data_IF_624633406470
#
_entry.id   IF_624633406470
#
_cell.length_a   1.000
_cell.length_b   1.000
_cell.length_c   1.000
_cell.angle_alpha   90.00
_cell.angle_beta   90.00
_cell.angle_gamma   90.00
#
_symmetry.space_group_name_H-M   'P 1'
#
loop_
_entity.id
_entity.type
_entity.pdbx_description
1 polymer ?
#
# COMPACT_ATOMS: atom_id res chain seq x y z
N UNK A 1 37.84 -18.77 -1.40
CA UNK A 1 37.16 -19.61 -2.34
C UNK A 1 36.29 -18.91 -2.93
N UNK A 2 35.75 -18.01 -3.26
CA UNK A 2 34.62 -17.47 -4.67
C UNK A 2 36.43 -17.10 -5.59
N UNK A 3 37.42 -16.46 -5.23
CA UNK A 3 38.04 -15.71 -5.73
C UNK A 3 39.28 -17.07 -6.48
N UNK A 4 38.72 -18.35 -5.53
CA UNK A 4 39.60 -19.77 -6.31
C UNK A 4 38.95 -20.61 -7.22
N UNK A 5 37.59 -20.10 -7.30
CA UNK A 5 36.41 -21.03 -8.24
C UNK A 5 36.95 -20.51 -9.96
N UNK A 6 37.01 -21.71 -10.64
CA UNK A 6 36.78 -21.61 -12.45
C UNK A 6 35.94 -20.19 -12.49
N UNK A 7 35.77 -19.50 -14.02
CA UNK A 7 35.12 -18.63 -14.04
C UNK A 7 33.91 -18.88 -14.38
N UNK A 8 33.59 -20.16 -14.97
CA UNK A 8 32.21 -21.18 -15.33
C UNK A 8 31.67 -21.13 -13.97
N UNK A 9 32.21 -21.60 -12.79
CA UNK A 9 31.41 -21.73 -11.79
C UNK A 9 30.91 -20.59 -10.45
N UNK A 10 32.09 -19.14 -11.50
CA UNK A 10 31.52 -17.63 -10.32
C UNK A 10 30.80 -17.51 -11.30
N UNK A 11 30.64 -17.95 -12.63
CA UNK A 11 29.12 -17.34 -13.33
C UNK A 11 27.99 -18.16 -13.14
N UNK A 12 28.07 -19.34 -12.84
CA UNK A 12 26.74 -19.72 -12.16
C UNK A 12 26.40 -19.09 -10.92
N UNK A 13 27.58 -18.94 -10.03
CA UNK A 13 26.94 -18.41 -8.33
C UNK A 13 26.30 -17.41 -8.87
N UNK A 14 27.22 -16.24 -9.69
CA UNK A 14 26.16 -15.16 -9.94
C UNK A 14 25.69 -14.44 -10.70
N UNK A 15 24.85 -15.76 -11.44
CA UNK A 15 23.36 -16.23 -11.68
C UNK A 15 22.18 -16.09 -10.75
N UNK A 16 22.52 -16.91 -9.89
CA UNK A 16 21.50 -17.36 -9.13
C UNK A 16 21.44 -16.38 -7.51
N UNK A 17 22.83 -15.26 -7.50
CA UNK A 17 22.36 -14.19 -6.40
C UNK A 17 21.10 -13.14 -7.00
N UNK A 18 20.24 -12.75 -6.05
CA UNK A 18 19.86 -11.34 -6.37
C UNK A 18 20.06 -9.89 -6.50
N UNK A 19 20.11 -9.02 -6.87
CA UNK A 19 20.22 -7.63 -7.08
C UNK A 19 21.43 -7.16 -5.77
N UNK A 20 20.31 -7.07 -4.50
CA UNK A 20 20.74 -7.31 -3.46
C UNK A 20 21.89 -7.63 -2.89
N UNK A 21 22.06 -9.55 -3.21
CA UNK A 21 23.24 -10.06 -3.20
C UNK A 21 24.25 -9.23 -3.84
N UNK A 22 24.22 -9.75 -5.15
CA UNK A 22 25.15 -8.82 -6.08
C UNK A 22 25.89 -7.49 -5.87
N UNK A 23 25.06 -6.93 -5.33
CA UNK A 23 25.57 -5.74 -4.72
C UNK A 23 26.46 -5.31 -3.41
N UNK A 24 25.77 -6.26 -2.39
CA UNK A 24 26.73 -7.03 -1.48
C UNK A 24 28.28 -7.67 -1.94
N UNK A 25 28.08 -8.41 -2.39
CA UNK A 25 29.26 -9.39 -2.78
C UNK A 25 29.93 -7.95 -3.64
N UNK A 26 29.41 -7.64 -4.44
CA UNK A 26 30.47 -6.27 -5.43
C UNK A 26 30.84 -5.51 -4.46
N UNK A 27 30.79 -5.15 -3.18
CA UNK A 27 31.38 -4.34 -2.35
C UNK A 27 32.07 -4.41 -1.52
N UNK A 28 31.96 -6.17 -0.64
CA UNK A 28 32.55 -7.04 0.16
C UNK A 28 33.75 -7.52 -0.53
N UNK A 29 34.00 -7.53 -1.97
CA UNK A 29 34.69 -9.02 -2.06
C UNK A 29 35.20 -7.69 -4.10
N UNK A 30 36.33 -7.24 -3.54
CA UNK A 30 36.94 -5.91 -4.89
C UNK A 30 37.58 -7.34 -5.25
N UNK A 31 37.28 -8.27 -6.43
CA UNK A 31 37.97 -8.80 -7.12
C UNK A 31 37.30 -10.37 -7.64
N UNK A 32 36.24 -10.01 -6.89
CA UNK A 32 35.47 -12.17 -7.07
C UNK A 32 34.97 -11.49 -8.65
N UNK A 33 34.32 -10.17 -9.09
CA UNK A 33 34.30 -10.38 -10.44
C UNK A 33 35.07 -10.75 -11.42
N UNK A 34 36.52 -10.74 -10.60
CA UNK A 34 37.89 -10.92 -11.92
C UNK A 34 37.35 -11.96 -12.63
N UNK A 35 37.56 -12.40 -13.85
CA UNK A 35 37.59 -12.86 -15.08
C UNK A 35 36.01 -13.51 -15.07
N UNK A 36 34.92 -12.80 -14.78
CA UNK A 36 33.89 -13.34 -15.00
C UNK A 36 32.83 -11.48 -15.83
N UNK A 37 32.66 -11.75 -16.94
CA UNK A 37 31.71 -10.35 -17.93
C UNK A 37 30.51 -10.22 -17.17
N UNK A 38 30.21 -9.54 -15.56
CA UNK A 38 29.05 -9.21 -14.87
C UNK A 38 28.36 -8.44 -16.55
N UNK A 39 28.52 -7.70 -16.85
CA UNK A 39 27.70 -7.06 -18.00
C UNK A 39 26.30 -8.03 -18.02
N UNK A 40 25.83 -8.65 -18.95
CA UNK A 40 25.08 -9.05 -19.15
C UNK A 40 24.02 -9.60 -17.90
N UNK A 41 24.52 -10.25 -16.97
CA UNK A 41 24.47 -10.31 -15.31
C UNK A 41 23.58 -9.27 -14.97
N UNK A 42 24.44 -8.07 -14.95
CA UNK A 42 23.71 -7.20 -14.69
C UNK A 42 22.37 -6.46 -15.66
N UNK A 43 22.58 -6.91 -16.50
CA UNK A 43 21.63 -6.51 -17.67
C UNK A 43 20.11 -7.09 -17.67
N UNK A 44 20.57 -8.87 -17.12
CA UNK A 44 19.41 -9.37 -16.94
C UNK A 44 18.46 -9.18 -16.03
N UNK A 45 19.09 -8.88 -14.66
CA UNK A 45 18.53 -8.77 -13.30
C UNK A 45 17.81 -7.10 -14.10
N UNK A 46 18.26 -6.13 -14.55
CA UNK A 46 17.44 -4.85 -14.84
C UNK A 46 16.74 -4.73 -15.87
N UNK A 47 16.68 -5.92 -16.20
CA UNK A 47 15.60 -6.44 -17.44
C UNK A 47 13.59 -6.95 -16.54
N UNK A 48 14.51 -8.13 -15.62
CA UNK A 48 13.67 -8.38 -14.14
C UNK A 48 13.06 -7.45 -13.21
N UNK A 49 14.36 -5.94 -12.97
CA UNK A 49 13.60 -5.16 -12.65
C UNK A 49 12.64 -4.10 -12.70
N UNK A 50 12.83 -4.03 -14.21
CA UNK A 50 11.71 -3.47 -15.25
C UNK A 50 10.45 -4.06 -15.43
N UNK A 51 10.26 -5.43 -15.34
CA UNK A 51 9.35 -6.25 -15.50
C UNK A 51 8.55 -6.13 -13.99
N UNK A 52 9.45 -6.27 -12.93
CA UNK A 52 8.81 -6.00 -11.20
C UNK A 52 8.30 -5.12 -11.44
N UNK A 53 8.77 -3.84 -11.74
CA UNK A 53 8.34 -2.56 -11.38
C UNK A 53 7.91 -2.25 -12.50
N UNK A 54 7.33 -2.54 -13.79
CA UNK A 54 5.84 -2.46 -14.41
C UNK A 54 5.10 -2.98 -13.90
N UNK A 55 5.19 -4.13 -13.45
CA UNK A 55 3.69 -5.19 -12.68
C UNK A 55 3.60 -4.38 -11.39
N UNK A 56 4.37 -3.70 -10.70
CA UNK A 56 4.19 -2.99 -9.51
C UNK A 56 3.41 -2.15 -9.53
N UNK A 57 3.29 -1.14 -11.16
CA UNK A 57 3.12 0.03 -11.73
C UNK A 57 1.71 -0.75 -11.97
N UNK A 58 1.80 -1.82 -12.75
CA UNK A 58 0.01 -1.89 -13.21
C UNK A 58 -0.74 -2.37 -12.17
N UNK A 59 -0.25 -3.17 -10.81
CA UNK A 59 -1.20 -3.61 -9.90
C UNK A 59 -1.92 -2.55 -9.19
N UNK A 60 -1.27 -1.30 -9.45
CA UNK A 60 -2.06 -0.33 -8.81
C UNK A 60 -3.02 0.49 -9.46
N UNK A 61 -4.41 -0.34 -9.10
CA UNK A 61 -5.83 -0.17 -9.52
C UNK A 61 -6.05 0.87 -8.59
N UNK A 62 -5.85 1.63 -7.70
CA UNK A 62 -6.62 2.58 -6.57
C UNK A 62 -6.17 3.38 -7.15
N UNK A 63 -6.79 4.74 -6.29
CA UNK A 63 -7.04 6.45 -6.40
C UNK A 63 -5.33 7.01 -7.04
N UNK A 64 -4.68 6.22 -6.87
CA UNK A 64 -3.02 6.79 -7.12
C UNK A 64 -3.10 6.49 -8.74
N UNK A 65 -3.24 5.26 -9.18
CA UNK A 65 -3.39 4.74 -11.01
C UNK A 65 -4.05 5.48 -11.44
N UNK A 66 -5.33 5.99 -11.42
CA UNK A 66 -6.25 6.87 -11.94
C UNK A 66 -5.30 8.13 -12.80
N UNK A 67 -4.65 8.72 -11.81
CA UNK A 67 -4.05 9.96 -12.08
C UNK A 67 -2.92 9.91 -12.75
N UNK A 68 -2.47 9.06 -12.81
CA UNK A 68 -1.23 8.47 -13.65
C UNK A 68 -1.38 7.97 -15.25
N UNK A 69 -2.31 7.16 -15.49
CA UNK A 69 -3.22 6.92 -16.43
C UNK A 69 -3.40 7.57 -17.71
N UNK A 70 -3.70 8.91 -16.71
CA UNK A 70 -4.14 10.09 -17.61
C UNK A 70 -2.78 11.34 -17.68
N UNK A 71 -1.79 10.65 -17.05
CA UNK A 71 -0.07 11.60 -17.24
C UNK A 71 0.83 10.52 -18.27
N UNK A 72 0.32 9.91 -18.78
CA UNK A 72 0.92 8.41 -19.41
C UNK A 72 -0.38 8.46 -20.75
N UNK A 73 -1.08 8.55 -20.61
CA UNK A 73 -1.78 8.61 -22.11
C UNK A 73 -1.14 9.54 -22.98
N UNK A 74 -1.31 10.88 -21.71
CA UNK A 74 -1.07 12.38 -22.63
C UNK A 74 0.63 12.66 -23.16
N UNK A 75 1.59 11.83 -22.99
CA UNK A 75 2.68 11.83 -22.86
C UNK A 75 3.26 10.47 -23.57
N UNK A 76 3.17 9.39 -24.43
CA UNK A 76 3.77 8.70 -24.65
C UNK A 76 2.55 7.24 -25.26
N UNK A 77 1.49 7.55 -25.81
CA UNK A 77 1.20 6.20 -26.33
C UNK A 77 0.01 6.75 -27.71
N UNK A 78 0.19 7.79 -28.37
CA UNK A 78 -0.06 7.75 -29.95
C UNK A 78 0.98 7.71 -31.21
N UNK A 79 2.49 7.61 -30.62
CA UNK A 79 3.80 7.98 -31.49
C UNK A 79 4.05 6.53 -31.74
N UNK A 80 3.44 5.18 -31.44
CA UNK A 80 4.16 4.19 -31.78
C UNK A 80 3.33 3.21 -32.16
N UNK A 81 1.89 3.06 -32.52
CA UNK A 81 0.98 2.43 -33.51
C UNK A 81 1.21 2.64 -34.80
N UNK A 82 2.36 2.99 -35.47
CA UNK A 82 2.64 2.72 -36.69
C UNK A 82 3.63 2.33 -37.04
N UNK A 83 4.25 0.50 -36.73
CA UNK A 83 4.89 -0.24 -37.30
C UNK A 83 4.89 -1.42 -37.13
N UNK A 84 3.47 -2.48 -36.97
CA UNK A 84 3.42 -3.77 -37.59
C UNK A 84 3.90 -3.90 -38.32
N UNK A 85 6.03 -3.89 -38.42
CA UNK A 85 6.33 -5.39 -39.28
C UNK A 85 7.42 -6.10 -38.63
N UNK A 86 6.33 -7.32 -38.43
CA UNK A 86 7.44 -8.80 -38.68
C UNK A 86 8.83 -9.33 -37.73
N UNK A 87 8.65 -9.82 -36.43
CA UNK A 87 9.30 -10.66 -36.02
C UNK A 87 9.98 -11.71 -37.42
N UNK A 88 11.27 -11.46 -37.36
CA UNK A 88 12.07 -12.68 -37.75
C UNK A 88 13.14 -12.64 -37.43
N UNK A 89 13.68 -13.94 -36.81
CA UNK A 89 14.58 -14.16 -35.73
C UNK A 89 15.86 -14.25 -36.58
N UNK A 90 16.63 -13.60 -37.05
CA UNK A 90 18.27 -13.64 -37.54
C UNK A 90 19.25 -12.85 -36.38
N UNK A 91 20.14 -13.72 -35.60
CA UNK A 91 21.68 -14.51 -35.59
C UNK A 91 22.56 -13.44 -35.68
N UNK A 92 23.07 -14.54 -34.49
CA UNK A 92 24.37 -13.99 -34.09
C UNK A 92 24.95 -13.32 -35.66
N UNK A 93 26.39 -12.52 -34.87
CA UNK A 93 27.64 -11.80 -35.44
C UNK A 93 27.62 -9.99 -35.08
N UNK A 94 28.81 -9.98 -35.34
CA UNK A 94 28.94 -8.40 -35.35
C UNK A 94 29.16 -7.62 -34.18
N UNK A 95 30.51 -7.61 -33.70
CA UNK A 95 31.11 -6.79 -33.37
C UNK A 95 31.76 -5.34 -33.42
N UNK A 96 31.91 -4.46 -33.10
CA UNK A 96 32.24 -3.16 -33.53
C UNK A 96 31.27 -2.17 -33.53
N UNK A 97 30.51 -1.68 -32.44
CA UNK A 97 30.42 0.04 -32.75
C UNK A 97 30.12 0.34 -31.17
N UNK A 98 31.02 0.61 -30.63
CA UNK A 98 31.24 0.77 -29.35
C UNK A 98 31.73 2.80 -29.29
N UNK A 99 30.81 3.29 -29.70
CA UNK A 99 30.41 4.55 -29.89
C UNK A 99 30.73 5.17 -27.97
N UNK A 100 31.09 6.44 -27.90
CA UNK A 100 31.85 6.80 -26.79
C UNK A 100 29.92 7.12 -25.73
N UNK A 101 29.05 6.87 -26.20
CA UNK A 101 27.90 6.89 -26.06
C UNK A 101 27.69 5.92 -24.52
N UNK A 102 27.82 6.86 -23.48
CA UNK A 102 28.03 6.42 -22.09
C UNK A 102 27.02 5.03 -21.90
N UNK A 103 27.80 4.01 -21.94
CA UNK A 103 27.84 3.03 -21.66
C UNK A 103 26.39 2.64 -19.59
N UNK A 104 25.42 2.58 -20.17
CA UNK A 104 24.66 2.77 -18.71
C UNK A 104 25.03 2.29 -17.80
N UNK A 105 25.88 2.25 -16.35
CA UNK A 105 26.30 1.53 -15.52
C UNK A 105 24.95 1.01 -14.63
N UNK A 106 25.14 -0.76 -15.50
CA UNK A 106 24.03 -1.41 -15.30
C UNK A 106 23.91 -1.40 -13.87
N UNK A 107 25.47 -1.88 -13.10
CA UNK A 107 25.30 -2.16 -11.33
C UNK A 107 24.82 -0.98 -10.72
N UNK A 108 24.89 0.15 -10.72
CA UNK A 108 24.40 1.80 -10.03
C UNK A 108 22.93 1.82 -10.67
N UNK A 109 22.25 1.32 -11.96
CA UNK A 109 21.00 1.64 -12.33
C UNK A 109 20.28 0.63 -11.29
N UNK A 110 20.74 -0.93 -11.40
CA UNK A 110 19.98 -1.82 -10.94
C UNK A 110 20.48 -1.71 -9.16
N UNK A 111 21.27 -1.16 -8.60
CA UNK A 111 21.03 -0.85 -6.93
C UNK A 111 20.01 0.34 -7.04
N UNK A 112 19.94 1.59 -7.36
CA UNK A 112 19.04 2.56 -7.34
C UNK A 112 17.70 2.09 -8.09
N UNK A 113 17.84 1.59 -8.75
CA UNK A 113 16.41 0.89 -9.04
C UNK A 113 15.40 0.15 -7.83
N UNK A 114 16.26 -1.11 -7.57
CA UNK A 114 15.77 -1.67 -6.43
C UNK A 114 15.57 -0.78 -5.12
N UNK A 115 16.41 -0.01 -4.84
CA UNK A 115 15.84 0.99 -3.72
C UNK A 115 15.14 1.50 -4.18
N UNK A 116 14.29 2.29 -5.09
CA UNK A 116 13.23 3.00 -5.49
C UNK A 116 11.81 2.01 -5.36
N UNK A 117 12.61 0.67 -5.57
CA UNK A 117 11.34 0.02 -5.66
C UNK A 117 10.55 -0.31 -4.81
N UNK A 118 11.22 -0.88 -3.71
CA UNK A 118 11.78 -1.31 -2.30
C UNK A 118 10.57 0.02 -1.70
N UNK A 119 11.20 1.13 -1.70
CA UNK A 119 10.41 2.34 -1.24
C UNK A 119 9.00 2.57 -1.69
N UNK A 120 8.51 2.55 -2.84
CA UNK A 120 7.80 2.32 -3.76
C UNK A 120 6.60 1.36 -3.01
N UNK A 121 7.12 -0.10 -2.63
CA UNK A 121 6.55 -0.77 -2.34
C UNK A 121 6.12 -0.34 -0.83
N UNK A 122 6.77 -0.12 -0.01
CA UNK A 122 6.67 -0.04 1.48
C UNK A 122 5.55 1.53 1.59
N UNK A 123 5.87 2.62 1.05
CA UNK A 123 4.94 3.23 0.92
C UNK A 123 3.77 3.39 0.79
N UNK A 124 3.50 2.48 -0.39
CA UNK A 124 2.17 1.93 -0.80
C UNK A 124 1.23 1.08 -0.09
N UNK A 125 2.06 -0.10 0.36
CA UNK A 125 1.68 -1.13 1.11
C UNK A 125 0.96 -0.13 2.81
N UNK A 126 2.01 1.33 3.27
CA UNK A 126 1.50 1.75 4.57
C UNK A 126 0.34 2.59 3.91
N UNK A 127 0.24 3.33 2.53
CA UNK A 127 -0.92 4.16 2.12
C UNK A 127 -2.15 3.60 2.06
N UNK A 128 -2.31 2.29 1.76
CA UNK A 128 -3.67 1.53 1.62
C UNK A 128 -3.64 0.77 2.82
N UNK A 129 -2.73 0.06 4.17
CA UNK A 129 -3.24 0.40 5.04
C UNK A 129 -3.78 1.27 5.85
N UNK A 130 -3.36 2.23 5.74
CA UNK A 130 -3.75 3.89 6.54
C UNK A 130 -5.55 3.55 5.85
N UNK A 131 -5.47 3.48 4.54
CA UNK A 131 -6.90 3.67 4.23
C UNK A 131 -8.13 3.03 4.59
N UNK A 132 -7.61 1.81 4.48
CA UNK A 132 -8.45 0.80 5.04
C UNK A 132 -8.55 1.17 6.73
N UNK A 133 -7.94 1.39 7.44
CA UNK A 133 -7.76 1.39 8.60
C UNK A 133 -8.94 2.81 9.18
N UNK A 134 -8.84 3.71 8.12
CA UNK A 134 -10.20 4.66 8.43
C UNK A 134 -11.44 4.36 7.74
N UNK A 135 -11.37 3.02 6.85
CA UNK A 135 -12.69 2.78 6.20
C UNK A 135 -13.36 1.88 7.39
N UNK A 136 -12.52 1.16 8.27
CA UNK A 136 -12.70 0.28 9.53
C UNK A 136 -13.29 1.62 10.74
N UNK A 137 -12.98 2.50 11.03
CA UNK A 137 -13.26 3.53 12.05
C UNK A 137 -14.73 4.09 11.66
N UNK A 138 -14.68 4.18 10.11
CA UNK A 138 -16.14 4.84 9.52
C UNK A 138 -16.77 3.74 9.70
N UNK A 139 -16.67 2.71 9.43
CA UNK A 139 -17.97 1.45 10.12
C UNK A 139 -18.02 1.47 11.69
N UNK A 140 -17.54 1.50 11.99
CA UNK A 140 -17.25 1.78 13.93
C UNK A 140 -18.13 2.92 13.93
N UNK A 141 -17.60 3.90 13.40
CA UNK A 141 -18.60 5.36 13.94
C UNK A 141 -19.54 5.21 13.77
N UNK A 142 -20.15 4.05 12.70
CA UNK A 142 -21.37 4.17 11.62
C UNK A 142 -22.75 3.36 12.84
N UNK A 143 -22.17 2.15 13.16
CA UNK A 143 -22.18 1.07 13.91
C UNK A 143 -22.86 2.22 15.47
N UNK A 144 -21.88 2.86 15.70
CA UNK A 144 -21.63 3.48 17.23
C UNK A 144 -23.15 4.43 17.17
N UNK A 145 -22.95 5.44 16.20
CA UNK A 145 -24.28 6.29 15.84
C UNK A 145 -25.47 5.46 15.84
N UNK A 146 -26.03 4.04 15.28
CA UNK A 146 -26.52 3.08 15.67
C UNK A 146 -27.07 2.52 16.93
N UNK A 147 -26.08 2.51 17.45
CA UNK A 147 -26.53 1.67 19.12
C UNK A 147 -26.77 3.11 19.83
N UNK A 148 -25.95 4.08 19.58
CA UNK A 148 -26.94 5.10 20.26
C UNK A 148 -28.51 5.37 19.75
N UNK A 149 -28.45 5.60 18.85
CA UNK A 149 -29.91 5.83 18.62
C UNK A 149 -30.80 4.49 19.00
N UNK A 150 -30.12 3.45 18.75
CA UNK A 150 -31.17 2.09 19.62
C UNK A 150 -31.36 2.31 21.04
N UNK A 151 -30.25 2.73 21.63
CA UNK A 151 -30.60 2.67 23.17
C UNK A 151 -32.01 4.37 23.76
N UNK A 152 -31.68 5.59 22.35
CA UNK A 152 -32.82 6.23 22.65
C UNK A 152 -34.05 5.62 22.15
N UNK A 153 -34.05 4.91 21.36
CA UNK A 153 -35.33 4.28 20.85
C UNK A 153 -36.07 3.37 22.21
N UNK A 154 -35.12 3.00 22.54
CA UNK A 154 -35.70 1.77 23.62
C UNK A 154 -36.06 2.54 25.21
N UNK A 155 -35.34 3.55 25.26
CA UNK A 155 -35.35 4.47 26.26
C UNK A 155 -36.80 5.01 26.20
N UNK A 156 -37.31 5.84 25.10
CA UNK A 156 -38.07 5.92 24.78
C UNK A 156 -39.59 5.35 25.05
N UNK A 157 -39.62 4.09 24.13
CA UNK A 157 -40.08 2.67 24.10
C UNK A 157 -40.66 2.42 25.70
N UNK A 158 -39.47 2.21 26.46
CA UNK A 158 -39.57 2.08 28.38
C UNK A 158 -40.38 3.31 28.90
N UNK A 159 -39.88 4.66 28.60
CA UNK A 159 -40.60 5.70 28.97
C UNK A 159 -42.09 5.50 28.61
N UNK A 160 -42.67 5.04 27.29
CA UNK A 160 -43.95 4.88 26.98
C UNK A 160 -44.83 3.88 27.92
N UNK A 161 -44.05 2.60 28.15
CA UNK A 161 -44.59 1.61 28.90
C UNK A 161 -44.78 1.74 29.92
N UNK A 162 -43.72 2.36 31.05
CA UNK A 162 -44.10 3.24 31.96
C UNK A 162 -45.40 4.01 32.33
N UNK A 163 -45.66 4.80 31.35
CA UNK A 163 -46.83 5.19 31.09
C UNK A 163 -48.38 4.95 31.41
N UNK A 164 -47.93 3.71 30.56
CA UNK A 164 -48.95 2.42 30.34
C UNK A 164 -49.44 1.80 31.28
N UNK A 165 -48.11 1.56 32.41
CA UNK A 165 -48.13 1.04 33.58
C UNK A 165 -48.74 1.31 34.87
N UNK A 166 -48.12 2.79 34.57
CA UNK A 166 -48.86 3.92 35.61
C UNK A 166 -50.26 4.53 36.18
N UNK A 167 -50.80 4.04 35.29
CA UNK A 167 -52.48 3.67 35.34
C UNK A 167 -52.85 2.85 35.70
N UNK A 168 -52.22 1.70 36.05
CA UNK A 168 -52.87 0.34 36.31
C UNK A 168 -52.16 0.56 38.57
N UNK A 169 -50.90 1.38 38.30
CA UNK A 169 -50.06 1.65 39.83
C UNK A 169 -51.07 1.71 41.10
N UNK A 170 -52.03 2.60 40.67
CA UNK A 170 -53.10 3.17 41.74
C UNK A 170 -53.66 1.78 42.41
N UNK A 171 -54.22 1.05 41.76
CA UNK A 171 -54.49 -0.46 42.04
C UNK A 171 -53.41 -1.65 42.56
N UNK A 172 -52.26 -1.14 42.61
CA UNK A 172 -51.28 -1.78 42.90
C UNK A 172 -50.63 -1.75 44.30
N UNK A 173 -50.41 -3.07 45.50
CA UNK A 173 -50.16 -2.88 46.96
C UNK A 173 -48.78 -2.02 47.13
N UNK A 174 -48.69 -1.36 47.96
CA UNK A 174 -47.57 -0.23 48.40
C UNK A 174 -46.07 -0.88 48.43
N UNK A 175 -45.90 -2.64 48.35
CA UNK A 175 -44.80 -2.84 48.22
C UNK A 175 -44.51 -2.70 46.57
N UNK A 176 -45.46 -3.31 45.84
CA UNK A 176 -45.26 -3.44 44.15
C UNK A 176 -44.37 -2.15 43.78
N UNK A 177 -45.38 -1.13 44.15
CA UNK A 177 -45.17 0.45 44.05
C UNK A 177 -43.55 0.77 44.25
N UNK A 178 -43.29 0.39 45.58
CA UNK A 178 -41.89 0.92 45.26
C UNK A 178 -40.81 -0.15 44.75
N UNK A 179 -41.28 -1.31 44.73
CA UNK A 179 -40.47 -2.38 43.53
C UNK A 179 -40.28 -1.66 42.22
N UNK A 180 -41.26 -1.50 41.83
CA UNK A 180 -41.59 -0.88 40.09
C UNK A 180 -40.92 0.48 40.10
N UNK A 181 -40.86 1.41 40.90
CA UNK A 181 -39.90 2.49 41.27
C UNK A 181 -38.67 2.43 40.87
N UNK A 182 -38.22 1.45 41.59
CA UNK A 182 -36.17 1.26 42.19
C UNK A 182 -36.15 0.54 40.88
N UNK A 183 -36.71 -0.58 40.10
CA UNK A 183 -36.15 -1.25 39.08
C UNK A 183 -36.35 0.10 38.12
N UNK A 184 -37.51 0.65 37.79
CA UNK A 184 -37.42 2.23 37.07
C UNK A 184 -36.30 2.95 37.02
N UNK A 185 -35.87 3.51 38.50
CA UNK A 185 -34.77 4.24 38.36
C UNK A 185 -33.88 3.30 37.90
N UNK A 186 -33.45 2.30 38.48
CA UNK A 186 -32.39 1.26 38.10
C UNK A 186 -32.28 1.33 36.28
N UNK A 187 -33.09 1.13 35.79
CA UNK A 187 -33.33 0.44 34.18
C UNK A 187 -32.86 2.13 33.56
N UNK A 188 -33.43 3.33 34.64
CA UNK A 188 -33.21 4.78 33.46
C UNK A 188 -31.65 5.47 33.67
N UNK A 189 -30.83 4.65 35.41
CA UNK A 189 -29.44 5.09 35.12
C UNK A 189 -28.81 4.18 34.34
N UNK A 190 -29.35 2.94 34.13
CA UNK A 190 -28.44 1.82 33.12
C UNK A 190 -28.30 2.62 31.83
N UNK A 191 -29.63 2.79 31.12
CA UNK A 191 -29.55 3.54 29.83
C UNK A 191 -28.46 4.65 29.73
N UNK A 192 -28.71 5.57 31.39
CA UNK A 192 -28.12 6.82 30.75
C UNK A 192 -26.71 6.57 30.46
N UNK A 193 -26.21 6.07 31.74
CA UNK A 193 -24.95 5.00 31.65
C UNK A 193 -24.11 4.82 30.25
N UNK A 194 -25.08 3.86 29.47
CA UNK A 194 -25.05 3.31 28.06
C UNK A 194 -24.60 3.67 27.37
N UNK A 195 -25.62 5.28 27.34
CA UNK A 195 -25.39 6.15 26.19
C UNK A 195 -23.91 7.22 26.50
N UNK A 196 -23.99 6.89 27.60
CA UNK A 196 -22.60 8.24 28.00
C UNK A 196 -21.17 7.51 27.38
N UNK A 197 -21.13 5.74 27.53
CA UNK A 197 -20.26 5.11 27.17
C UNK A 197 -20.17 5.29 25.88
N UNK A 198 -21.38 4.59 25.36
CA UNK A 198 -20.92 4.81 23.86
C UNK A 198 -20.87 6.45 22.70
N UNK A 199 -21.46 7.28 23.92
CA UNK A 199 -20.84 8.62 23.19
C UNK A 199 -19.23 9.08 23.71
N UNK A 200 -18.95 8.64 24.74
CA UNK A 200 -17.61 8.44 25.14
C UNK A 200 -16.77 7.91 23.89
N UNK A 201 -16.97 6.52 23.46
CA UNK A 201 -16.19 5.76 22.81
C UNK A 201 -16.43 6.20 20.93
N UNK A 202 -18.16 6.92 21.39
CA UNK A 202 -18.15 7.85 19.56
C UNK A 202 -17.03 9.01 19.67
N UNK A 203 -16.52 9.44 20.26
CA UNK A 203 -15.85 10.82 20.45
C UNK A 203 -14.51 10.28 20.44
N UNK A 204 -13.98 9.09 20.90
CA UNK A 204 -12.67 8.69 20.60
C UNK A 204 -12.18 8.59 18.99
N UNK A 205 -13.55 7.63 18.29
CA UNK A 205 -13.14 7.16 16.99
C UNK A 205 -13.62 7.93 15.83
N UNK A 206 -14.20 9.34 16.39
CA UNK A 206 -13.82 10.70 15.90
C UNK A 206 -12.77 10.96 15.69
N UNK A 207 -12.00 11.28 17.26
CA UNK A 207 -10.75 11.64 17.20
C UNK A 207 -9.57 10.70 16.50
N UNK A 208 -9.54 9.30 16.70
CA UNK A 208 -9.33 8.58 15.73
C UNK A 208 -8.89 8.69 14.28
N UNK A 209 -10.25 8.91 13.98
CA UNK A 209 -10.26 9.14 12.42
C UNK A 209 -9.46 10.59 11.96
N UNK A 210 -9.71 11.71 12.45
CA UNK A 210 -8.87 12.86 12.65
C UNK A 210 -7.64 12.96 12.75
N UNK A 211 -6.77 12.12 13.20
CA UNK A 211 -5.93 11.64 13.30
C UNK A 211 -4.98 11.12 12.42
N UNK A 212 -5.98 9.53 11.50
CA UNK A 212 -5.59 8.64 11.03
C UNK A 212 -5.30 9.82 9.30
N UNK A 213 -6.61 10.63 9.35
CA UNK A 213 -6.52 11.23 8.00
C UNK A 213 -5.21 12.00 7.78
N UNK A 214 -5.05 12.55 8.69
CA UNK A 214 -3.67 13.97 9.03
C UNK A 214 -2.22 13.20 8.41
N UNK A 215 -2.54 11.53 8.89
CA UNK A 215 -1.29 10.65 8.92
C UNK A 215 -2.00 10.39 7.27
N UNK A 216 -2.25 10.07 6.99
CA UNK A 216 -3.10 9.33 5.05
C UNK A 216 -2.24 10.43 4.34
N UNK A 217 -2.54 12.19 4.36
CA UNK A 217 -2.17 12.82 4.07
C UNK A 217 -0.65 12.89 3.48
N UNK A 218 0.31 12.65 4.79
CA UNK A 218 1.89 12.19 4.82
C UNK A 218 1.97 11.17 3.76
N UNK A 219 1.63 9.98 4.33
CA UNK A 219 1.73 8.84 3.24
C UNK A 219 1.40 8.74 1.93
N UNK A 220 0.00 9.69 1.57
CA UNK A 220 -0.45 9.89 0.23
C UNK A 220 0.89 10.37 -0.20
N UNK A 221 1.63 12.18 0.45
CA UNK A 221 2.82 12.46 -0.29
C UNK A 221 3.91 11.64 -0.82
N UNK A 222 4.03 11.14 0.13
CA UNK A 222 4.93 9.80 -0.01
C UNK A 222 5.18 9.23 -0.90
N UNK A 223 3.50 8.22 -1.10
CA UNK A 223 3.41 7.47 -2.01
C UNK A 223 3.63 7.94 -3.13
N UNK A 224 2.54 9.10 -3.80
CA UNK A 224 2.77 10.13 -5.09
C UNK A 224 4.51 10.37 -5.65
N UNK A 225 5.55 10.76 -4.41
CA UNK A 225 6.58 10.76 -4.78
C UNK A 225 7.37 9.59 -5.50
N UNK A 226 6.96 8.48 -4.58
CA UNK A 226 8.09 7.37 -4.80
C UNK A 226 7.48 6.27 -6.21
N UNK A 227 6.13 7.37 -6.09
CA UNK A 227 6.02 6.81 -7.36
C UNK A 227 5.82 7.49 -9.11
N UNK A 228 6.14 8.65 -8.84
CA UNK A 228 6.68 9.54 -9.64
C UNK A 228 8.64 9.07 -9.84
N UNK A 229 9.35 8.81 -9.14
CA UNK A 229 10.46 8.43 -9.11
C UNK A 229 10.76 7.00 -9.82
N UNK A 230 9.65 6.09 -9.39
CA UNK A 230 10.17 4.67 -10.09
C UNK A 230 9.50 4.69 -11.58
N UNK A 231 8.62 6.06 -11.95
CA UNK A 231 8.33 6.24 -13.12
C UNK A 231 9.67 6.60 -13.90
N UNK A 232 10.32 7.88 -13.62
CA UNK A 232 11.32 8.33 -14.22
C UNK A 232 12.71 6.92 -14.37
N UNK A 233 12.53 6.71 -13.10
CA UNK A 233 13.48 5.62 -13.64
C UNK A 233 13.45 4.47 -14.44
N UNK A 234 12.25 3.90 -14.26
CA UNK A 234 12.25 3.11 -15.56
C UNK A 234 11.63 3.31 -16.59
N UNK A 235 11.45 4.52 -16.96
CA UNK A 235 11.41 5.56 -18.36
C UNK A 235 13.09 5.56 -18.60
N UNK A 236 14.02 5.84 -18.01
CA UNK A 236 15.44 6.05 -18.21
C UNK A 236 15.93 4.87 -18.79
N UNK A 237 15.81 3.75 -17.91
CA UNK A 237 16.04 2.48 -18.90
C UNK A 237 15.25 1.59 -19.96
N UNK A 238 14.18 1.98 -20.31
CA UNK A 238 13.57 1.48 -21.56
C UNK A 238 14.20 2.45 -22.67
N UNK A 239 14.50 3.97 -22.61
CA UNK A 239 15.22 4.52 -23.44
C UNK A 239 16.07 3.82 -23.98
N UNK A 240 16.73 3.05 -22.97
CA UNK A 240 18.56 2.66 -23.20
C UNK A 240 18.31 1.58 -23.49
N UNK A 241 17.72 0.54 -23.00
CA UNK A 241 17.32 -0.79 -23.84
C UNK A 241 16.93 -1.30 -25.02
N UNK A 242 16.56 0.12 -25.60
CA UNK A 242 15.37 -0.13 -26.96
C UNK A 242 16.17 0.65 -28.12
N UNK A 243 17.10 1.56 -27.73
CA UNK A 243 17.90 2.14 -28.70
C UNK A 243 19.41 1.51 -28.30
#
# INVERSE_FOLDING_TARGET
MLLELVDECKLRIWEFLGVRELCRVACVARNAEQGVCMGPIWQRHARTLLATGQEALGGETGVLGSRLQRGLGSRNLLAADNKQRLVTPMRQDEEELVGPYDAMDWRLWCRDTHVVLVRFRTNNSGFAHALSAIQELKMERAQLKEAIQNVKSQAHADKRTRRLQMNCIKWMNRTHRRQAAATNSIQAQHAALSKAELVERLQSVESAIQSNTKEQFGLRKRATKSLHKLNTQLASALLKLYM
#
